data_IF_776693995186
#
_entry.id   IF_776693995186
#
_cell.length_a   1.000
_cell.length_b   1.000
_cell.length_c   1.000
_cell.angle_alpha   90.00
_cell.angle_beta   90.00
_cell.angle_gamma   90.00
#
_symmetry.space_group_name_H-M   'P 1'
#
loop_
_entity.id
_entity.type
_entity.pdbx_description
1 polymer ?
#
# COMPACT_ATOMS: atom_id res chain seq x y z
N UNK A 1 -27.51 -4.54 -17.51
CA UNK A 1 -27.48 -4.70 -15.82
C UNK A 1 -26.03 -5.40 -15.51
N UNK A 2 -25.24 -3.89 -14.50
CA UNK A 2 -23.99 -4.32 -14.09
C UNK A 2 -23.56 -5.19 -13.03
N UNK A 3 -22.93 -6.10 -12.54
CA UNK A 3 -22.62 -6.84 -11.39
C UNK A 3 -21.14 -6.99 -11.34
N UNK A 4 -20.94 -6.87 -9.82
CA UNK A 4 -19.30 -6.87 -9.03
C UNK A 4 -20.13 -8.03 -7.99
N UNK A 5 -18.66 -8.86 -8.52
CA UNK A 5 -18.86 -9.95 -7.54
C UNK A 5 -17.40 -10.71 -6.54
N UNK A 6 -17.41 -10.59 -5.27
CA UNK A 6 -18.21 -10.35 -4.28
C UNK A 6 -18.28 -8.73 -4.34
N UNK A 7 -19.39 -8.56 -3.56
CA UNK A 7 -20.14 -6.66 -3.33
C UNK A 7 -18.97 -6.52 -2.37
N UNK A 8 -18.71 -7.09 -1.73
CA UNK A 8 -17.40 -6.87 -0.20
C UNK A 8 -16.50 -7.95 -0.65
N UNK A 9 -15.28 -7.05 -0.49
CA UNK A 9 -14.24 -8.02 -0.61
C UNK A 9 -12.86 -6.96 0.21
N UNK A 10 -12.10 -7.51 0.43
CA UNK A 10 -10.91 -7.20 0.95
C UNK A 10 -10.44 -6.05 0.13
N UNK A 11 -9.44 -5.05 0.33
CA UNK A 11 -8.52 -4.52 -0.50
C UNK A 11 -7.64 -5.18 -1.77
N UNK A 12 -6.83 -6.42 -0.68
CA UNK A 12 -6.41 -7.37 -1.50
C UNK A 12 -6.98 -8.45 -2.32
N UNK A 13 -8.05 -8.33 -2.45
CA UNK A 13 -8.92 -9.48 -2.68
C UNK A 13 -9.44 -8.84 -4.05
N UNK A 14 -9.58 -10.10 -5.04
CA UNK A 14 -10.38 -10.22 -6.74
C UNK A 14 -11.83 -9.52 -6.39
N UNK A 15 -12.24 -8.63 -7.76
CA UNK A 15 -13.75 -8.49 -7.51
C UNK A 15 -13.97 -9.04 -9.22
N UNK A 16 -15.21 -9.65 -9.54
CA UNK A 16 -15.64 -9.84 -10.87
C UNK A 16 -16.63 -8.85 -11.12
N UNK A 17 -16.40 -7.92 -11.95
CA UNK A 17 -17.42 -7.24 -12.75
C UNK A 17 -17.51 -7.72 -13.85
N UNK A 18 -18.96 -7.68 -14.36
CA UNK A 18 -19.70 -7.71 -15.52
C UNK A 18 -21.00 -7.31 -15.94
N UNK A 19 -21.06 -7.01 -17.22
CA UNK A 19 -21.80 -5.76 -17.51
C UNK A 19 -23.00 -6.81 -18.75
N UNK A 20 -24.55 -7.26 -18.45
CA UNK A 20 -24.98 -8.15 -19.53
C UNK A 20 -26.18 -7.00 -20.25
N UNK A 21 -27.03 -7.98 -20.77
CA UNK A 21 -28.20 -7.51 -21.48
C UNK A 21 -28.00 -6.41 -21.76
N UNK A 22 -26.39 -6.14 -22.94
CA UNK A 22 -26.04 -4.61 -23.81
C UNK A 22 -26.37 -5.30 -25.16
N UNK A 23 -26.71 -3.99 -26.04
CA UNK A 23 -26.30 -4.03 -27.38
C UNK A 23 -25.13 -5.21 -27.60
N UNK A 24 -25.15 -6.10 -28.74
CA UNK A 24 -24.12 -7.09 -29.04
C UNK A 24 -22.91 -5.86 -29.74
N UNK A 25 -21.88 -6.62 -29.79
CA UNK A 25 -20.75 -5.86 -30.39
C UNK A 25 -20.42 -4.52 -30.30
N UNK A 26 -21.17 -3.85 -29.23
CA UNK A 26 -21.28 -2.26 -29.44
C UNK A 26 -19.90 -1.73 -28.38
N UNK A 27 -19.57 -0.47 -28.83
CA UNK A 27 -18.49 -0.34 -27.44
C UNK A 27 -19.11 0.62 -26.43
N UNK A 28 -18.61 0.23 -25.25
CA UNK A 28 -19.18 0.57 -23.78
C UNK A 28 -17.62 1.04 -23.04
N UNK A 29 -18.24 2.04 -22.25
CA UNK A 29 -17.21 1.76 -21.02
C UNK A 29 -17.45 2.08 -19.53
N UNK A 30 -16.79 1.53 -18.98
CA UNK A 30 -16.84 1.29 -17.47
C UNK A 30 -15.61 2.01 -17.26
N UNK A 31 -16.74 2.96 -15.38
CA UNK A 31 -15.80 3.67 -14.75
C UNK A 31 -15.94 2.97 -13.56
N UNK A 32 -14.96 3.44 -12.55
CA UNK A 32 -14.34 2.79 -10.99
C UNK A 32 -14.37 4.49 -10.45
N UNK A 33 -15.38 4.77 -9.51
CA UNK A 33 -15.19 6.10 -9.04
C UNK A 33 -14.98 5.99 -7.45
N UNK A 34 -13.81 6.64 -6.78
CA UNK A 34 -14.19 6.49 -4.78
C UNK A 34 -13.75 8.20 -3.99
N UNK A 35 -14.08 8.32 -2.91
CA UNK A 35 -13.59 9.19 -2.35
C UNK A 35 -12.43 8.59 -0.99
N UNK A 36 -11.71 9.07 -1.74
CA UNK A 36 -10.44 9.04 -0.69
C UNK A 36 -10.58 8.86 1.21
N UNK A 37 -10.25 9.32 2.19
CA UNK A 37 -10.32 9.26 3.79
C UNK A 37 -10.19 10.62 3.81
N UNK A 38 -9.12 11.79 2.81
CA UNK A 38 -8.87 12.95 2.47
C UNK A 38 -10.03 13.37 2.16
N UNK A 39 -11.03 12.92 1.12
CA UNK A 39 -11.97 13.61 0.57
C UNK A 39 -11.66 13.69 -0.82
N UNK A 40 -10.41 13.47 -1.71
CA UNK A 40 -10.43 13.77 -3.32
C UNK A 40 -10.69 12.49 -3.16
N UNK A 41 -11.56 12.81 -4.76
CA UNK A 41 -11.82 11.89 -5.48
C UNK A 41 -10.75 11.02 -6.67
N UNK A 42 -11.10 9.72 -6.95
CA UNK A 42 -10.50 8.95 -7.36
C UNK A 42 -10.90 8.48 -8.55
N UNK A 43 -10.53 8.39 -9.70
CA UNK A 43 -10.99 7.53 -10.74
C UNK A 43 -10.26 6.93 -11.49
N UNK A 44 -10.54 5.80 -12.40
CA UNK A 44 -10.32 4.78 -13.69
C UNK A 44 -11.31 4.33 -14.51
N UNK A 45 -11.17 4.83 -15.51
CA UNK A 45 -12.14 4.23 -16.93
C UNK A 45 -11.22 3.12 -17.70
N UNK A 46 -11.92 2.14 -18.25
CA UNK A 46 -11.50 1.39 -19.41
C UNK A 46 -12.77 1.52 -20.92
N UNK A 47 -12.42 1.14 -22.07
CA UNK A 47 -13.40 1.10 -22.75
C UNK A 47 -13.21 -0.48 -23.14
N UNK A 48 -14.13 -1.67 -23.74
CA UNK A 48 -14.78 -2.93 -23.94
C UNK A 48 -15.78 -2.51 -25.16
N UNK A 49 -15.67 -3.80 -25.83
CA UNK A 49 -16.61 -3.99 -26.76
C UNK A 49 -17.72 -4.95 -26.36
N UNK A 50 -18.69 -5.19 -26.59
CA UNK A 50 -19.51 -6.28 -25.65
C UNK A 50 -19.67 -7.50 -26.83
N UNK A 51 -19.24 -8.68 -26.45
CA UNK A 51 -19.13 -9.71 -27.28
C UNK A 51 -20.92 -10.01 -27.73
N UNK A 52 -20.83 -10.70 -28.84
CA UNK A 52 -22.78 -11.63 -29.62
C UNK A 52 -23.27 -11.85 -28.48
N UNK A 53 -23.37 -11.96 -27.48
CA UNK A 53 -24.25 -12.19 -26.38
C UNK A 53 -24.52 -10.81 -25.72
N UNK A 54 -23.95 -9.22 -26.56
CA UNK A 54 -24.34 -8.21 -25.76
C UNK A 54 -23.73 -8.13 -23.79
N UNK A 55 -22.48 -9.01 -23.87
CA UNK A 55 -21.83 -9.58 -22.36
C UNK A 55 -20.80 -8.41 -22.74
N UNK A 56 -19.89 -7.59 -21.74
CA UNK A 56 -18.48 -7.85 -21.32
C UNK A 56 -18.50 -8.30 -20.11
N UNK A 57 -16.95 -8.72 -19.64
CA UNK A 57 -16.58 -9.74 -18.49
C UNK A 57 -15.08 -9.24 -18.43
N UNK A 58 -15.12 -8.24 -17.26
CA UNK A 58 -13.64 -7.50 -17.10
C UNK A 58 -12.66 -8.17 -16.77
N UNK A 59 -13.05 -9.70 -16.16
CA UNK A 59 -11.95 -10.66 -15.55
C UNK A 59 -11.39 -11.18 -17.33
N UNK A 60 -11.85 -11.07 -18.36
CA UNK A 60 -11.72 -12.38 -19.46
C UNK A 60 -11.46 -10.73 -20.77
N UNK A 61 -12.36 -10.08 -20.72
CA UNK A 61 -12.28 -9.21 -21.86
C UNK A 61 -10.99 -8.12 -21.64
N UNK A 62 -10.63 -7.82 -22.97
CA UNK A 62 -9.54 -7.19 -23.03
C UNK A 62 -10.06 -5.63 -23.06
N UNK A 63 -9.51 -4.82 -22.18
CA UNK A 63 -9.73 -2.94 -22.46
C UNK A 63 -9.15 -2.42 -23.67
N UNK A 64 -9.78 -2.02 -24.34
CA UNK A 64 -9.22 -1.27 -26.05
C UNK A 64 -8.67 0.34 -25.95
N UNK A 65 -8.53 1.13 -24.09
CA UNK A 65 -8.39 2.56 -23.93
C UNK A 65 -8.61 2.64 -22.60
N UNK A 66 -8.39 3.46 -22.39
CA UNK A 66 -8.85 4.11 -20.97
C UNK A 66 -7.53 4.62 -19.81
N UNK A 67 -7.76 4.11 -18.65
CA UNK A 67 -6.42 3.76 -17.96
C UNK A 67 -5.52 2.84 -17.69
N UNK A 68 -6.26 1.58 -18.73
CA UNK A 68 -5.17 0.67 -19.09
C UNK A 68 -5.74 -0.06 -20.20
N UNK A 69 -4.95 -0.88 -20.57
CA UNK A 69 -4.85 -1.80 -21.70
C UNK A 69 -5.03 -3.07 -21.70
N UNK A 70 -5.40 -3.91 -22.07
CA UNK A 70 -5.24 -5.39 -22.38
C UNK A 70 -6.34 -6.30 -21.25
N UNK A 71 -5.88 -7.23 -20.67
CA UNK A 71 -6.67 -8.36 -19.90
C UNK A 71 -6.57 -8.22 -18.58
N UNK A 72 -6.98 -7.07 -18.11
CA UNK A 72 -6.86 -6.77 -15.92
C UNK A 72 -7.71 -6.98 -15.72
N UNK A 73 -8.04 -7.71 -14.80
CA UNK A 73 -9.51 -8.02 -14.05
C UNK A 73 -9.68 -6.82 -12.92
N UNK A 74 -8.40 -6.42 -12.56
CA UNK A 74 -8.35 -5.61 -11.44
C UNK A 74 -7.65 -4.14 -11.78
N UNK A 75 -7.54 -3.75 -13.35
CA UNK A 75 -7.49 -2.95 -13.76
C UNK A 75 -8.09 -1.32 -13.42
N UNK A 76 -9.36 -1.61 -12.72
CA UNK A 76 -10.00 -0.28 -12.45
C UNK A 76 -10.23 0.33 -11.26
N UNK A 77 -8.80 -0.59 -10.17
CA UNK A 77 -8.66 -0.15 -9.20
C UNK A 77 -7.24 0.15 -8.74
N UNK A 78 -5.80 -0.31 -9.81
CA UNK A 78 -5.02 -0.58 -9.38
C UNK A 78 -4.49 0.76 -10.49
N UNK A 79 -5.27 1.49 -11.11
CA UNK A 79 -5.41 2.17 -12.47
C UNK A 79 -6.28 3.22 -11.55
N UNK A 80 -6.93 3.33 -10.63
CA UNK A 80 -7.27 4.12 -10.23
C UNK A 80 -6.35 6.05 -10.02
N UNK A 81 -6.53 6.99 -10.53
CA UNK A 81 -5.70 7.92 -10.66
C UNK A 81 -6.54 9.43 -9.86
N UNK A 82 -6.01 10.52 -9.19
CA UNK A 82 -7.04 11.63 -8.87
C UNK A 82 -7.67 11.90 -9.90
N UNK A 83 -8.82 12.49 -9.80
CA UNK A 83 -9.46 13.15 -11.10
C UNK A 83 -9.09 14.25 -11.76
N UNK A 84 -9.00 14.55 -12.41
CA UNK A 84 -8.92 15.73 -12.92
C UNK A 84 -9.02 17.19 -12.06
N UNK A 85 -8.66 18.25 -11.76
CA UNK A 85 -8.72 19.28 -11.50
C UNK A 85 -8.18 19.00 -9.57
N UNK A 86 -7.84 17.35 -9.21
CA UNK A 86 -7.56 17.39 -7.75
C UNK A 86 -6.02 18.18 -7.55
N UNK A 87 -6.28 17.90 -6.20
CA UNK A 87 -4.50 18.99 -5.93
C UNK A 87 -3.32 18.10 -6.22
N UNK A 88 -2.26 18.32 -6.44
CA UNK A 88 -0.87 17.85 -6.40
C UNK A 88 -0.33 16.56 -5.80
N UNK A 89 0.40 15.94 -6.11
CA UNK A 89 1.07 15.12 -4.83
C UNK A 89 0.62 14.46 -4.27
N UNK A 90 -0.54 13.92 -4.36
CA UNK A 90 -1.17 12.49 -3.87
C UNK A 90 -1.16 11.31 -3.85
N UNK A 91 -1.49 10.74 -2.30
CA UNK A 91 -1.01 9.16 -2.58
C UNK A 91 -2.36 8.58 -1.73
N UNK A 92 -2.68 7.65 -2.27
CA UNK A 92 -4.40 7.38 -1.34
C UNK A 92 -3.50 5.88 -0.21
N UNK A 93 -4.37 6.73 0.68
CA UNK A 93 -3.78 5.78 2.25
C UNK A 93 -5.13 5.75 2.60
N UNK A 94 -5.51 4.62 3.32
CA UNK A 94 -6.32 4.12 3.91
C UNK A 94 -5.80 4.98 6.21
N UNK A 95 -6.74 5.75 6.23
CA UNK A 95 -6.46 6.48 7.64
C UNK A 95 -7.41 5.71 8.98
N UNK A 96 -9.03 5.42 8.00
CA UNK A 96 -10.01 4.62 9.36
C UNK A 96 -9.53 3.23 8.48
N UNK A 97 -9.29 2.31 8.74
CA UNK A 97 -9.58 0.74 8.49
C UNK A 97 -10.49 0.13 8.84
N UNK A 98 -11.30 0.65 9.64
CA UNK A 98 -13.21 0.11 9.97
C UNK A 98 -13.73 0.48 8.94
N UNK A 99 -13.64 1.13 7.92
CA UNK A 99 -14.33 1.84 6.80
C UNK A 99 -13.75 1.37 5.96
N UNK A 100 -14.79 0.87 4.81
CA UNK A 100 -14.40 0.51 3.62
C UNK A 100 -14.22 2.03 2.87
N UNK A 101 -13.85 1.86 1.55
CA UNK A 101 -13.90 2.69 0.52
C UNK A 101 -15.05 2.09 -0.45
N UNK A 102 -15.90 3.12 -0.73
CA UNK A 102 -17.29 2.95 -1.68
C UNK A 102 -16.25 2.97 -2.90
N UNK A 103 -16.77 2.23 -4.07
CA UNK A 103 -16.55 2.27 -5.11
C UNK A 103 -17.48 2.14 -5.99
N UNK A 104 -18.28 3.49 -6.75
CA UNK A 104 -19.03 3.12 -7.81
C UNK A 104 -18.46 3.25 -9.05
N UNK A 105 -19.14 1.76 -9.41
CA UNK A 105 -19.22 1.46 -10.70
C UNK A 105 -19.67 2.01 -11.64
N UNK A 106 -19.32 2.61 -12.87
CA UNK A 106 -20.68 2.70 -13.70
C UNK A 106 -20.38 2.32 -15.30
N UNK A 107 -21.26 1.51 -15.97
CA UNK A 107 -21.50 1.46 -17.31
C UNK A 107 -21.81 2.50 -18.42
N UNK A 108 -20.84 3.47 -18.73
CA UNK A 108 -21.57 3.71 -19.98
C UNK A 108 -21.44 3.98 -21.32
N UNK A 109 -22.44 4.03 -22.30
CA UNK A 109 -22.55 4.10 -23.57
C UNK A 109 -21.57 4.49 -24.49
N UNK A 110 -21.01 4.05 -25.30
CA UNK A 110 -19.88 4.15 -26.50
C UNK A 110 -18.25 4.42 -25.81
N UNK A 111 -17.26 4.43 -26.33
CA UNK A 111 -16.29 4.82 -25.94
C UNK A 111 -15.72 6.22 -25.26
N UNK A 112 -16.53 6.82 -24.58
CA UNK A 112 -16.51 7.84 -23.72
C UNK A 112 -15.38 8.04 -22.39
N UNK A 113 -15.03 8.97 -22.31
CA UNK A 113 -14.38 9.39 -21.05
C UNK A 113 -15.51 9.98 -20.45
N UNK A 114 -15.17 9.49 -18.82
CA UNK A 114 -16.29 10.28 -17.55
C UNK A 114 -16.51 11.71 -17.43
N UNK A 115 -15.35 12.59 -17.59
CA UNK A 115 -15.33 14.04 -17.70
C UNK A 115 -16.42 14.32 -18.89
N UNK A 116 -16.59 13.86 -19.86
CA UNK A 116 -17.80 14.43 -20.98
C UNK A 116 -19.19 14.75 -20.56
N UNK A 117 -19.53 15.45 -21.21
CA UNK A 117 -20.54 15.69 -20.71
C UNK A 117 -21.74 15.11 -21.12
N UNK A 118 -21.67 14.61 -22.15
CA UNK A 118 -22.84 13.42 -22.70
C UNK A 118 -22.91 11.92 -22.64
N UNK A 119 -21.90 12.04 -21.57
CA UNK A 119 -22.54 10.07 -21.43
C UNK A 119 -23.87 9.52 -21.07
N UNK A 120 -24.47 8.85 -21.25
CA UNK A 120 -25.39 7.95 -20.99
C UNK A 120 -25.26 6.56 -20.04
N UNK A 121 -25.74 7.18 -18.92
CA UNK A 121 -25.23 5.65 -18.31
C UNK A 121 -26.46 4.26 -18.04
N UNK A 122 -25.74 3.56 -18.33
CA UNK A 122 -26.49 2.25 -19.18
C UNK A 122 -27.17 1.35 -17.56
N UNK A 123 -25.87 1.05 -16.76
CA UNK A 123 -26.20 0.87 -15.57
C UNK A 123 -24.71 1.48 -14.51
N UNK A 124 -25.37 0.73 -13.27
CA UNK A 124 -24.35 1.29 -12.19
C UNK A 124 -24.77 0.23 -10.74
N UNK A 125 -23.23 -0.10 -10.29
CA UNK A 125 -23.14 -1.00 -9.02
C UNK A 125 -22.28 -0.18 -7.88
N UNK A 126 -22.52 -0.60 -6.81
CA UNK A 126 -21.84 -0.39 -6.04
C UNK A 126 -20.70 -1.48 -4.55
N UNK A 127 -19.71 -1.51 -5.16
CA UNK A 127 -18.63 -2.56 -4.22
C UNK A 127 -18.00 -1.47 -2.99
N UNK A 128 -17.64 -2.55 -2.25
CA UNK A 128 -17.08 -2.02 -1.09
C UNK A 128 -15.57 -2.92 -0.61
N UNK A 129 -15.04 -1.98 -0.76
CA UNK A 129 -12.89 -2.02 -0.40
C UNK A 129 -12.92 -2.20 0.67
N UNK A 130 -12.74 -3.39 1.90
CA UNK A 130 -12.12 -3.46 3.48
C UNK A 130 -10.93 -3.50 3.69
N UNK A 131 -10.16 -2.95 4.40
CA UNK A 131 -8.80 -3.17 5.14
C UNK A 131 -8.59 -4.04 6.29
N UNK A 132 -9.90 -4.53 6.69
CA UNK A 132 -10.18 -4.86 7.66
C UNK A 132 -11.50 -6.59 7.55
N UNK A 133 -11.56 -7.64 7.57
CA UNK A 133 -11.87 -8.57 7.71
C UNK A 133 -12.66 -8.52 9.23
N UNK A 134 -14.25 -9.42 8.88
CA UNK A 134 -14.74 -9.02 10.28
C UNK A 134 -14.09 -10.26 10.95
N UNK A 135 -14.69 -9.87 12.37
CA UNK A 135 -14.01 -10.48 13.52
C UNK A 135 -12.42 -10.01 13.68
N UNK A 136 -12.04 -9.55 13.05
CA UNK A 136 -10.34 -9.15 13.03
C UNK A 136 -10.59 -7.35 14.52
N UNK A 137 -9.98 -8.33 15.54
CA UNK A 137 -10.10 -7.19 16.57
C UNK A 137 -9.07 -5.83 16.01
N UNK A 138 -9.50 -4.70 16.59
CA UNK A 138 -8.07 -3.28 16.45
C UNK A 138 -7.92 -3.04 18.16
N UNK A 139 -6.92 -2.71 18.28
CA UNK A 139 -6.86 -2.35 19.83
C UNK A 139 -5.47 -2.14 19.84
N UNK A 140 -5.65 -0.07 20.51
CA UNK A 140 -4.89 0.81 20.73
C UNK A 140 -4.09 0.45 21.85
N UNK A 141 -2.90 0.89 21.51
CA UNK A 141 -1.87 0.60 22.41
C UNK A 141 -0.86 2.15 22.61
N UNK A 142 -0.87 2.15 23.76
CA UNK A 142 -0.61 3.48 24.46
C UNK A 142 0.29 3.45 25.73
N UNK A 143 0.95 2.77 25.94
CA UNK A 143 1.73 2.42 26.89
C UNK A 143 3.06 2.44 27.26
N UNK A 144 3.82 2.97 28.62
CA UNK A 144 5.33 3.30 28.56
C UNK A 144 5.95 3.19 27.41
N UNK A 145 5.63 4.68 27.14
CA UNK A 145 5.97 5.35 25.57
C UNK A 145 6.11 4.63 24.43
N UNK A 146 5.13 3.48 24.38
CA UNK A 146 5.00 2.76 23.19
C UNK A 146 3.83 3.05 22.51
N UNK A 147 3.75 3.28 21.11
CA UNK A 147 2.47 4.33 20.46
C UNK A 147 1.81 3.21 18.77
N UNK A 148 1.28 2.41 19.17
CA UNK A 148 0.95 1.69 18.01
C UNK A 148 -1.10 0.74 18.08
N UNK A 149 -1.16 0.60 17.20
CA UNK A 149 -1.91 -0.71 17.12
C UNK A 149 -2.14 -1.97 16.71
N UNK A 150 -3.06 -2.78 17.64
CA UNK A 150 -2.49 -4.49 17.52
C UNK A 150 -3.98 -4.75 16.57
N UNK A 151 -3.98 -5.40 15.68
CA UNK A 151 -4.62 -6.28 15.02
C UNK A 151 -4.45 -8.35 14.92
N UNK A 152 -5.82 -8.19 16.10
CA UNK A 152 -5.82 -9.66 16.11
C UNK A 152 -6.78 -10.31 15.43
N UNK A 153 -6.40 -11.57 14.93
CA UNK A 153 -7.65 -12.47 14.14
C UNK A 153 -8.85 -12.73 14.86
N UNK A 154 -9.74 -13.47 14.46
CA UNK A 154 -11.19 -13.89 15.14
C UNK A 154 -10.37 -15.06 15.58
N UNK A 155 -11.06 -15.79 16.68
CA UNK A 155 -10.66 -16.88 17.17
C UNK A 155 -9.72 -17.23 18.08
N UNK A 156 -9.00 -18.12 18.97
CA UNK A 156 -8.57 -18.48 20.11
C UNK A 156 -7.11 -18.51 20.36
N UNK A 157 -6.19 -18.29 19.34
CA UNK A 157 -4.81 -18.11 18.88
C UNK A 157 -4.48 -20.08 19.62
N UNK A 158 -3.25 -19.73 19.83
CA UNK A 158 -2.25 -18.58 19.40
C UNK A 158 -2.28 -18.14 18.22
N UNK A 159 -1.62 -17.13 17.80
CA UNK A 159 -1.70 -16.42 16.24
C UNK A 159 0.44 -16.49 15.83
N UNK A 160 0.71 -16.54 15.08
CA UNK A 160 1.87 -16.03 14.09
C UNK A 160 1.61 -14.42 14.50
N UNK A 161 2.99 -13.70 14.95
CA UNK A 161 3.43 -12.16 15.15
C UNK A 161 3.70 -11.33 14.16
N UNK A 162 3.42 -10.17 14.10
CA UNK A 162 4.50 -9.62 12.93
C UNK A 162 4.36 -8.39 13.70
N UNK A 163 5.56 -7.45 13.58
CA UNK A 163 5.67 -6.40 13.85
C UNK A 163 5.56 -5.75 12.42
N UNK A 164 5.01 -4.47 12.36
CA UNK A 164 4.88 -3.62 11.16
C UNK A 164 5.16 -1.99 10.73
N UNK A 165 6.37 -2.16 10.89
CA UNK A 165 7.00 -0.57 10.95
C UNK A 165 7.18 0.15 9.16
N UNK A 166 6.57 1.52 9.17
CA UNK A 166 6.74 2.76 8.13
C UNK A 166 7.61 3.35 7.97
N UNK A 167 8.09 3.73 6.81
CA UNK A 167 9.27 4.25 6.69
C UNK A 167 8.78 5.80 7.41
N UNK A 168 9.35 7.05 6.91
CA UNK A 168 9.95 8.73 7.32
C UNK A 168 8.90 9.36 7.20
N UNK A 169 7.38 8.61 6.78
CA UNK A 169 6.58 9.95 6.74
C UNK A 169 5.96 10.17 8.06
N UNK A 170 6.21 9.24 9.05
CA UNK A 170 5.65 9.74 9.99
C UNK A 170 3.89 9.31 10.28
N UNK A 171 3.92 9.36 12.07
CA UNK A 171 2.03 9.38 12.34
C UNK A 171 2.36 7.33 12.28
N UNK A 172 1.04 7.00 12.16
CA UNK A 172 0.91 5.35 12.47
C UNK A 172 -0.08 4.98 11.28
N UNK A 173 0.21 4.12 10.51
CA UNK A 173 -0.10 3.54 9.27
C UNK A 173 -0.77 2.32 9.68
N UNK A 174 -2.12 2.12 9.78
CA UNK A 174 -2.44 0.76 10.36
C UNK A 174 -2.82 -0.48 8.71
N UNK A 175 -3.10 -0.12 7.77
CA UNK A 175 -3.78 -0.40 6.98
C UNK A 175 -3.02 -1.98 6.59
N UNK A 176 -1.88 -2.07 6.32
CA UNK A 176 -0.84 -2.98 5.89
C UNK A 176 -1.25 -4.25 7.33
N UNK A 177 -1.11 -3.54 8.35
CA UNK A 177 -1.26 -4.24 9.61
C UNK A 177 -2.54 -5.15 9.93
N UNK A 178 -3.67 -4.52 9.31
CA UNK A 178 -5.35 -4.93 9.52
C UNK A 178 -5.38 -6.14 8.46
N UNK A 179 -4.98 -5.62 7.36
CA UNK A 179 -4.57 -7.04 6.24
C UNK A 179 -3.97 -8.14 6.57
N UNK A 180 -3.15 -7.94 7.41
CA UNK A 180 -2.04 -9.19 7.59
C UNK A 180 -2.95 -10.15 8.65
N UNK A 181 -3.67 -8.95 9.85
CA UNK A 181 -4.60 -9.89 10.77
C UNK A 181 -6.03 -10.86 9.95
N UNK A 182 -6.44 -10.24 8.80
CA UNK A 182 -7.35 -10.53 8.32
C UNK A 182 -7.22 -11.92 7.14
N UNK A 183 -5.50 -12.21 7.21
CA UNK A 183 -5.13 -13.44 6.96
C UNK A 183 -4.23 -14.41 7.98
N UNK A 184 -4.44 -13.98 9.35
CA UNK A 184 -4.59 -14.82 10.46
C UNK A 184 -3.32 -14.35 10.89
N UNK A 185 -2.50 -12.90 10.85
CA UNK A 185 -1.52 -12.66 11.47
C UNK A 185 -1.66 -12.02 13.03
N UNK A 186 -0.93 -12.08 14.37
CA UNK A 186 -1.24 -10.88 15.26
C UNK A 186 -0.06 -9.83 14.74
N UNK A 187 -0.86 -8.96 13.71
CA UNK A 187 -0.24 -7.96 13.72
C UNK A 187 -0.10 -6.55 14.41
N UNK A 188 1.24 -5.99 14.46
CA UNK A 188 1.20 -4.72 15.62
C UNK A 188 2.00 -3.81 15.18
N UNK A 189 0.79 -2.58 14.39
CA UNK A 189 1.61 -1.37 13.46
C UNK A 189 2.21 -0.60 14.57
N UNK A 190 3.26 0.05 15.09
CA UNK A 190 3.90 0.72 15.48
C UNK A 190 4.56 2.15 14.53
N UNK A 191 4.12 3.01 15.85
CA UNK A 191 4.42 4.56 15.68
C UNK A 191 5.76 4.61 15.94
N UNK A 192 6.66 5.28 15.63
CA UNK A 192 7.96 5.57 16.02
C UNK A 192 8.46 6.91 15.62
N UNK A 193 8.16 7.86 14.86
CA UNK A 193 8.42 8.89 14.55
C UNK A 193 6.67 9.80 14.20
N UNK A 194 6.97 10.96 13.86
CA UNK A 194 5.74 12.17 14.04
C UNK A 194 4.19 11.57 14.41
N UNK A 195 3.93 10.78 15.14
CA UNK A 195 3.14 10.58 16.08
C UNK A 195 2.46 11.44 17.24
N UNK A 196 1.31 12.35 17.55
CA UNK A 196 0.83 13.13 18.86
C UNK A 196 0.85 12.62 20.05
N UNK A 197 1.21 11.61 20.47
CA UNK A 197 0.97 10.57 21.38
C UNK A 197 2.56 9.98 21.71
N UNK A 198 3.65 10.39 21.05
CA UNK A 198 5.16 9.74 21.01
C UNK A 198 5.42 11.01 21.84
N UNK A 199 6.04 10.36 22.76
CA UNK A 199 7.18 11.31 24.01
C UNK A 199 7.91 11.52 23.35
N UNK A 200 8.50 12.69 23.12
CA UNK A 200 10.29 12.89 22.55
C UNK A 200 9.78 14.41 21.68
N UNK A 201 11.05 15.01 21.56
CA UNK A 201 10.34 16.18 20.54
C UNK A 201 10.17 15.72 19.31
N UNK A 202 9.22 16.41 18.30
CA UNK A 202 8.68 16.16 17.10
C UNK A 202 9.63 15.84 16.40
N UNK A 203 10.74 16.08 16.10
CA UNK A 203 11.38 15.77 15.17
C UNK A 203 12.73 14.47 15.86
N UNK A 204 12.52 13.72 16.53
CA UNK A 204 13.09 12.23 16.64
C UNK A 204 12.37 11.28 16.61
N UNK A 205 13.77 10.09 16.62
CA UNK A 205 12.91 8.34 16.15
C UNK A 205 12.73 8.33 17.50
N UNK A 206 11.46 8.20 17.82
CA UNK A 206 11.21 7.66 19.72
C UNK A 206 11.81 5.91 19.61
N UNK A 207 12.94 5.42 18.81
CA UNK A 207 13.19 4.67 18.92
C UNK A 207 14.70 4.28 19.96
N UNK A 208 13.92 4.42 21.14
CA UNK A 208 15.24 3.90 22.31
C UNK A 208 14.93 2.63 22.49
N UNK A 209 16.62 2.35 21.93
CA UNK A 209 17.10 0.70 22.32
C UNK A 209 15.59 0.04 23.50
N UNK A 210 15.16 0.92 24.09
CA UNK A 210 14.58 0.35 25.71
C UNK A 210 12.90 0.13 25.56
N UNK A 211 12.86 1.21 24.29
CA UNK A 211 11.33 1.04 23.94
C UNK A 211 11.26 -0.11 23.03
N UNK A 212 12.34 -0.38 21.86
CA UNK A 212 12.19 -1.49 21.41
C UNK A 212 12.13 -2.69 22.33
N UNK A 213 13.44 -2.84 23.58
CA UNK A 213 13.34 -3.71 24.37
C UNK A 213 12.15 -4.04 25.48
N UNK A 214 11.44 -3.48 25.03
CA UNK A 214 9.75 -3.37 25.49
C UNK A 214 9.11 -4.89 24.49
N UNK A 215 9.07 -3.96 23.02
CA UNK A 215 8.52 -5.04 22.33
C UNK A 215 9.13 -6.14 21.68
N UNK A 216 10.76 -6.04 21.94
CA UNK A 216 11.75 -7.14 21.75
C UNK A 216 11.90 -8.07 23.22
N UNK A 217 10.95 -8.01 23.83
CA UNK A 217 11.27 -9.47 24.78
C UNK A 217 10.89 -10.74 24.24
N UNK A 218 10.54 -10.69 23.07
CA UNK A 218 10.88 -11.67 22.12
C UNK A 218 12.16 -12.01 21.20
N UNK A 219 13.39 -10.97 20.89
CA UNK A 219 14.49 -11.40 19.92
C UNK A 219 15.59 -10.03 20.28
N UNK A 220 16.89 -10.31 20.85
CA UNK A 220 17.94 -9.88 21.72
C UNK A 220 18.81 -9.01 20.47
N UNK A 221 19.60 -8.06 21.19
CA UNK A 221 20.67 -7.42 21.28
C UNK A 221 20.81 -6.04 19.66
N UNK A 222 21.20 -4.81 19.83
CA UNK A 222 20.65 -3.26 19.55
C UNK A 222 21.73 -2.72 18.81
N UNK A 223 21.32 -1.93 17.78
CA UNK A 223 21.95 -0.67 17.17
C UNK A 223 21.60 -0.09 15.97
N UNK A 224 20.65 1.51 16.06
CA UNK A 224 20.57 2.08 14.95
C UNK A 224 21.37 3.34 14.82
N UNK A 225 22.18 4.02 14.03
CA UNK A 225 22.01 4.63 13.85
C UNK A 225 23.02 5.61 12.64
N UNK A 226 23.03 5.74 11.29
CA UNK A 226 23.22 6.42 10.52
C UNK A 226 23.44 5.75 9.03
N UNK A 227 23.23 5.91 8.05
CA UNK A 227 22.98 4.90 6.20
C UNK A 227 22.63 2.86 7.23
N UNK A 228 21.45 2.95 6.68
CA UNK A 228 20.63 1.85 7.52
C UNK A 228 21.25 0.88 7.15
N UNK A 229 21.99 0.51 5.87
CA UNK A 229 22.96 -0.73 5.87
C UNK A 229 24.29 -0.23 5.93
N UNK A 230 24.99 0.04 6.53
CA UNK A 230 26.29 0.86 6.67
C UNK A 230 26.51 0.14 8.25
N UNK A 231 25.68 0.14 8.98
CA UNK A 231 25.66 -0.17 10.86
C UNK A 231 24.65 -1.34 10.95
N UNK A 232 23.60 -1.65 10.16
CA UNK A 232 23.46 -3.54 10.86
C UNK A 232 24.28 -4.17 10.75
N UNK A 233 24.93 -5.09 11.57
CA UNK A 233 25.86 -5.62 11.57
C UNK A 233 25.18 -7.07 10.82
N UNK A 234 25.08 -6.93 9.56
CA UNK A 234 24.25 -8.67 9.11
C UNK A 234 25.05 -9.39 8.81
N UNK A 235 26.53 -9.47 9.04
CA UNK A 235 27.20 -10.49 9.65
C UNK A 235 26.59 -11.30 10.70
N UNK A 236 25.87 -10.45 11.80
CA UNK A 236 25.19 -11.17 12.82
C UNK A 236 23.54 -11.55 12.69
N UNK A 237 23.32 -11.57 11.58
CA UNK A 237 22.04 -11.49 11.41
C UNK A 237 21.77 -13.66 11.78
N UNK A 238 20.60 -14.13 12.48
CA UNK A 238 20.67 -15.31 12.80
C UNK A 238 19.67 -15.90 12.22
N UNK A 239 18.54 -15.19 11.62
CA UNK A 239 17.42 -15.48 11.04
C UNK A 239 17.43 -15.49 9.71
N UNK A 240 16.39 -16.21 8.80
CA UNK A 240 15.78 -15.79 7.35
C UNK A 240 15.69 -14.00 6.89
N UNK A 241 16.19 -13.68 6.22
CA UNK A 241 15.90 -12.12 5.46
C UNK A 241 15.37 -12.47 3.94
N UNK A 242 13.83 -11.68 4.22
CA UNK A 242 13.50 -11.56 2.77
C UNK A 242 13.24 -10.42 2.54
N UNK A 243 14.23 -9.98 1.54
CA UNK A 243 14.17 -8.36 1.37
C UNK A 243 13.82 -8.23 -0.63
N UNK A 244 13.06 -6.78 -0.63
CA UNK A 244 11.93 -6.90 -1.82
C UNK A 244 12.27 -5.64 -1.92
N UNK A 245 12.74 -5.42 -3.64
CA UNK A 245 13.56 -3.97 -4.24
C UNK A 245 12.64 -4.01 -5.01
N UNK A 246 11.83 -2.38 -5.34
CA UNK A 246 11.41 -2.05 -6.42
C UNK A 246 13.18 -1.61 -7.59
N UNK A 247 13.03 -1.95 -8.59
CA UNK A 247 14.03 -1.35 -9.83
C UNK A 247 14.31 0.22 -10.12
N UNK A 248 13.06 0.29 -9.88
CA UNK A 248 13.00 1.79 -10.90
C UNK A 248 12.65 2.89 -9.26
N UNK A 249 13.21 2.20 -8.19
CA UNK A 249 12.91 3.39 -7.01
C UNK A 249 13.70 4.83 -7.19
N UNK A 250 12.54 5.60 -7.32
CA UNK A 250 13.68 6.84 -7.48
C UNK A 250 13.52 7.87 -5.55
N UNK A 251 13.83 7.18 -4.54
CA UNK A 251 13.88 7.76 -3.66
C UNK A 251 14.46 7.14 -2.27
N UNK A 252 15.28 6.02 -3.13
CA UNK A 252 16.60 5.48 -2.14
C UNK A 252 17.37 4.52 -3.44
N UNK A 253 18.53 4.46 -2.81
CA UNK A 253 19.34 3.63 -3.56
C UNK A 253 19.32 2.19 -2.96
N UNK A 254 18.14 1.23 -3.43
CA UNK A 254 17.44 0.01 -2.91
C UNK A 254 18.17 -0.85 -3.18
N UNK A 255 18.58 -0.84 -4.67
CA UNK A 255 19.56 -1.96 -5.63
C UNK A 255 20.47 -1.69 -5.12
N UNK A 256 21.62 -1.01 -4.80
CA UNK A 256 22.35 -0.98 -4.33
C UNK A 256 23.03 -1.11 -2.63
N UNK A 257 21.54 -1.17 -1.67
CA UNK A 257 21.16 -1.64 -0.71
C UNK A 257 21.45 -2.87 -0.46
N UNK A 258 20.79 -3.61 -1.51
CA UNK A 258 20.46 -5.05 -0.97
C UNK A 258 21.82 -5.25 -1.80
N UNK A 259 22.72 -4.86 -3.01
CA UNK A 259 23.89 -5.74 -3.61
C UNK A 259 24.79 -5.62 -2.15
N UNK A 260 24.81 -4.95 -1.02
CA UNK A 260 25.75 -4.58 0.15
C UNK A 260 25.58 -5.71 0.99
N UNK A 261 23.85 -5.83 0.98
CA UNK A 261 23.21 -7.17 2.38
C UNK A 261 23.51 -8.26 1.63
N UNK A 262 23.57 -8.63 0.40
CA UNK A 262 23.83 -9.94 -0.05
C UNK A 262 25.62 -10.25 -0.01
N UNK A 263 26.41 -9.24 -0.43
CA UNK A 263 28.04 -9.51 -0.18
C UNK A 263 28.46 -9.08 1.09
N UNK A 264 27.81 -8.70 2.47
CA UNK A 264 28.03 -8.88 3.56
C UNK A 264 27.35 -10.15 3.83
N UNK A 265 26.71 -10.58 3.77
CA UNK A 265 26.24 -12.41 4.16
C UNK A 265 26.56 -13.18 3.30
N UNK A 266 26.71 -13.26 2.14
CA UNK A 266 28.11 -13.70 1.78
C UNK A 266 29.09 -13.93 2.32
N UNK A 267 30.08 -12.71 2.64
CA UNK A 267 31.09 -12.62 3.18
C UNK A 267 31.41 -12.96 4.53
N UNK A 268 30.04 -13.67 5.69
CA UNK A 268 30.02 -13.80 6.75
C UNK A 268 29.89 -15.42 6.37
N UNK A 269 29.37 -16.48 5.30
CA UNK A 269 29.09 -17.67 4.88
C UNK A 269 27.55 -17.41 5.52
N UNK A 270 27.11 -16.81 5.17
CA UNK A 270 25.71 -16.57 5.45
C UNK A 270 24.12 -16.47 4.37
N UNK A 271 24.61 -16.74 3.21
CA UNK A 271 23.85 -16.80 1.76
C UNK A 271 23.04 -17.25 2.22
N UNK A 272 22.74 -18.52 2.62
CA UNK A 272 21.30 -19.25 2.94
C UNK A 272 20.23 -18.52 3.39
N UNK A 273 20.52 -17.41 4.41
CA UNK A 273 19.45 -16.49 5.20
C UNK A 273 19.05 -15.61 4.43
N UNK A 274 19.53 -15.04 3.22
CA UNK A 274 19.33 -14.49 2.39
C UNK A 274 18.19 -15.03 0.92
N UNK A 275 16.90 -14.18 1.01
CA UNK A 275 15.74 -14.37 -0.35
C UNK A 275 15.60 -12.83 -0.66
N UNK A 276 16.03 -12.29 -1.76
CA UNK A 276 16.02 -11.14 -2.50
C UNK A 276 15.15 -11.53 -3.66
N UNK A 277 14.03 -10.61 -3.69
CA UNK A 277 12.88 -10.88 -4.54
C UNK A 277 13.09 -9.04 -5.62
N UNK A 278 13.36 -8.98 -6.57
CA UNK A 278 13.76 -7.59 -7.61
C UNK A 278 12.41 -7.40 -8.05
N UNK A 279 11.75 -6.33 -8.40
CA UNK A 279 10.65 -5.98 -9.53
C UNK A 279 11.04 -5.06 -10.40
N UNK A 280 11.19 -5.56 -11.59
CA UNK A 280 11.31 -4.23 -12.27
C UNK A 280 10.41 -3.81 -12.99
N UNK A 281 10.51 -2.03 -12.78
CA UNK A 281 9.40 -0.95 -12.75
C UNK A 281 9.04 -0.92 -11.82
N UNK A 282 9.37 -1.74 -10.78
CA UNK A 282 8.56 -1.34 -9.81
C UNK A 282 9.17 -0.07 -8.71
N UNK A 283 8.69 1.16 -8.08
CA UNK A 283 9.02 2.09 -7.62
C UNK A 283 9.47 2.27 -5.92
N UNK A 284 9.68 2.65 -4.97
CA UNK A 284 10.07 3.15 -3.84
C UNK A 284 8.64 2.42 -3.17
N UNK A 285 7.13 2.78 -3.37
CA UNK A 285 6.05 2.36 -2.72
C UNK A 285 5.64 1.00 -2.80
N UNK A 286 5.90 0.20 -2.33
CA UNK A 286 5.28 -1.45 -2.85
C UNK A 286 4.19 -1.42 -1.33
N UNK A 287 3.31 -1.06 -1.88
CA UNK A 287 1.87 -1.17 -0.93
C UNK A 287 0.81 -2.58 -1.36
N UNK A 288 0.12 -2.40 -0.34
CA UNK A 288 -0.76 -4.21 -0.53
C UNK A 288 -1.54 -3.91 -2.03
N UNK A 289 -1.50 -5.10 -2.26
CA UNK A 289 -1.91 -5.58 -3.80
C UNK A 289 -3.53 -4.54 -4.15
N UNK A 290 -3.51 -3.89 -5.25
CA UNK A 290 -4.11 -3.53 -6.04
C UNK A 290 -4.18 -1.78 -5.42
N UNK A 291 -3.69 -1.46 -4.54
CA UNK A 291 -3.57 0.25 -4.14
C UNK A 291 -2.65 0.79 -5.73
N UNK A 292 -3.71 1.95 -5.65
CA UNK A 292 -3.16 3.03 -7.06
C UNK A 292 -1.28 3.00 -6.45
N UNK A 293 -1.09 3.25 -8.02
CA UNK A 293 0.51 3.70 -7.98
C UNK A 293 0.85 5.26 -7.84
N UNK A 294 1.43 5.77 -6.67
CA UNK A 294 1.67 7.15 -6.77
C UNK A 294 3.18 7.10 -7.59
N UNK A 295 3.19 7.72 -8.97
CA UNK A 295 4.31 8.37 -9.35
C UNK A 295 5.07 9.28 -9.06
N UNK A 296 4.31 10.93 -7.98
CA UNK A 296 4.97 11.24 -7.30
C UNK A 296 3.93 11.44 -6.14
N UNK A 297 4.45 12.00 -5.32
CA UNK A 297 4.01 12.86 -3.45
C UNK A 297 4.53 13.48 -3.31
N UNK A 298 4.17 14.65 -2.53
CA UNK A 298 4.69 15.96 -2.33
C UNK A 298 5.27 15.10 -0.98
N UNK A 299 6.89 15.24 -0.45
CA UNK A 299 7.39 14.99 0.81
C UNK A 299 6.81 16.00 1.62
N UNK A 300 6.30 15.74 2.76
CA UNK A 300 6.62 16.79 3.86
C UNK A 300 7.95 17.57 4.31
N UNK A 301 7.39 18.98 3.85
CA UNK A 301 8.85 19.69 4.10
C UNK A 301 10.12 19.17 5.36
N UNK A 302 10.85 18.14 5.16
CA UNK A 302 12.15 17.61 6.06
C UNK A 302 12.86 18.75 5.61
N UNK A 303 12.72 19.71 4.78
CA UNK A 303 13.60 20.73 4.31
C UNK A 303 14.10 21.87 5.55
N UNK A 304 14.08 21.15 6.78
CA UNK A 304 14.67 21.52 7.83
C UNK A 304 15.95 21.11 9.08
N UNK A 305 16.13 19.42 7.88
CA UNK A 305 16.46 19.00 8.60
C UNK A 305 18.05 17.95 7.82
N UNK A 306 18.12 18.39 6.53
CA UNK A 306 19.31 17.95 6.24
C UNK A 306 20.62 19.07 6.39
N UNK A 307 20.19 20.32 7.10
CA UNK A 307 21.21 21.79 7.39
C UNK A 307 22.16 21.67 8.36
N UNK A 308 21.63 20.36 9.38
CA UNK A 308 22.46 20.78 10.64
C UNK A 308 23.53 19.15 11.04
N UNK A 309 24.12 19.39 9.76
CA UNK A 309 25.65 18.25 10.34
C UNK A 309 26.60 18.46 8.82
N UNK A 310 26.41 19.08 7.75
CA UNK A 310 27.52 19.36 6.84
C UNK A 310 28.85 20.19 7.51
N UNK A 311 28.84 20.51 8.60
CA UNK A 311 29.88 21.93 8.69
C UNK A 311 30.72 21.59 10.18
N UNK A 312 30.80 20.15 9.73
CA UNK A 312 32.09 19.71 10.97
C UNK A 312 32.84 18.74 10.19
N UNK A 313 32.89 18.44 9.29
CA UNK A 313 34.29 18.05 8.81
C UNK A 313 35.16 18.39 7.60
N UNK A 314 35.32 19.67 8.19
CA UNK A 314 36.28 20.76 7.55
C UNK A 314 36.96 20.75 8.78
N UNK A 315 38.61 20.90 8.78
CA UNK A 315 39.28 21.28 10.50
C UNK A 315 39.28 20.19 11.25
N UNK A 316 40.25 18.92 11.41
CA UNK A 316 41.64 18.74 11.78
C UNK A 316 42.54 17.99 11.51
#
# INVERSE_FOLDING_TARGET
>A
MLTATPLRALMDEQISIIGRFLTPQCPVTVCAQMHSDDGDLWEAFAHYNTNADGTVNLTRDRSVGGSYLGCEPMGLFWGLQPAPGSREGLRLRKKNVETPYVMLMSLLEGHVSPSEKQSTELAAVIAERWYMAPGVRRIEIRKDGVVGTLFLPPGPGPFPAMLDLWGMGGGLMEYRSALFASKGYASFSLAYFGHKDLSGPEKSVNVGLQNIKTICILIREPLLQNDILCFLQMENLACPLMYIVGEDDQNTSSIENANMVDETLRAAGKSQLLTLLSYPGAGHLIEPPYTPNARRSLWKNVTKYYHLRCRKIERQ
#
